data_IF_128583183847
#
_entry.id   IF_128583183847
#
_cell.length_a   1.000
_cell.length_b   1.000
_cell.length_c   1.000
_cell.angle_alpha   90.00
_cell.angle_beta   90.00
_cell.angle_gamma   90.00
#
_symmetry.space_group_name_H-M   'P 1'
#
loop_
_entity.id
_entity.type
_entity.pdbx_description
1 polymer ?
#
# COMPACT_ATOMS: atom_id res chain seq x y z
N UNK A 1 -12.67 21.27 -8.29
CA UNK A 1 -12.93 22.52 -7.34
C UNK A 1 -11.56 23.46 -8.29
N UNK A 2 -10.47 23.09 -8.53
CA UNK A 2 -9.21 23.81 -9.43
C UNK A 2 -10.26 24.94 -10.19
N UNK A 3 -10.31 23.40 -11.72
CA UNK A 3 -11.41 24.61 -12.60
C UNK A 3 -12.64 25.10 -12.32
N UNK A 4 -13.68 25.02 -11.44
CA UNK A 4 -14.15 25.86 -10.96
C UNK A 4 -13.89 27.18 -10.72
N UNK A 5 -12.64 27.48 -9.76
CA UNK A 5 -11.74 28.38 -9.77
C UNK A 5 -11.29 29.51 -10.65
N UNK A 6 -10.67 28.60 -11.28
CA UNK A 6 -10.05 29.59 -12.53
C UNK A 6 -11.64 29.93 -13.66
N UNK A 7 -12.52 29.42 -13.33
CA UNK A 7 -13.53 30.43 -14.37
C UNK A 7 -14.20 31.33 -13.42
N UNK A 8 -13.90 31.57 -12.38
CA UNK A 8 -13.83 32.19 -11.70
C UNK A 8 -15.44 32.55 -10.27
N UNK A 9 -15.51 31.35 -10.51
CA UNK A 9 -16.78 30.46 -9.40
C UNK A 9 -16.38 30.99 -8.01
N UNK A 10 -16.99 31.29 -7.08
CA UNK A 10 -16.65 31.57 -5.53
C UNK A 10 -16.51 30.55 -4.78
N UNK A 11 -16.17 30.14 -3.88
CA UNK A 11 -15.84 29.12 -3.18
C UNK A 11 -16.58 28.36 -2.59
N UNK A 12 -17.79 28.72 -2.03
CA UNK A 12 -18.81 28.59 -1.04
C UNK A 12 -19.86 28.01 -2.33
N UNK A 13 -20.19 28.50 -3.07
CA UNK A 13 -20.39 27.90 -4.52
C UNK A 13 -20.03 26.60 -4.82
N UNK A 14 -19.26 26.50 -4.78
CA UNK A 14 -17.77 25.48 -5.71
C UNK A 14 -18.32 23.92 -4.07
N UNK A 15 -18.29 24.85 -2.98
CA UNK A 15 -18.42 23.52 -1.92
C UNK A 15 -19.59 23.27 -1.81
N UNK A 16 -20.30 24.00 -1.91
CA UNK A 16 -21.67 23.50 -2.58
C UNK A 16 -22.15 22.83 -3.34
N UNK A 17 -21.57 22.86 -4.33
CA UNK A 17 -22.36 22.36 -6.15
C UNK A 17 -21.85 20.73 -5.23
N UNK A 18 -20.48 20.92 -4.77
CA UNK A 18 -19.26 19.93 -5.02
C UNK A 18 -20.17 18.88 -3.90
N UNK A 19 -19.97 19.39 -2.80
CA UNK A 19 -20.64 18.47 -1.50
C UNK A 19 -22.67 18.06 -1.83
N UNK A 20 -23.35 17.96 -2.86
CA UNK A 20 -24.23 17.87 -2.90
C UNK A 20 -24.48 17.03 -4.27
N UNK A 21 -23.38 16.66 -4.38
CA UNK A 21 -22.44 15.68 -5.17
C UNK A 21 -22.03 14.15 -4.48
N UNK A 22 -21.99 14.43 -2.75
CA UNK A 22 -21.02 13.22 -2.37
C UNK A 22 -21.67 12.49 -1.78
N UNK A 23 -21.71 11.53 -0.80
CA UNK A 23 -21.75 10.79 0.06
C UNK A 23 -22.55 11.32 1.47
N UNK A 24 -23.09 11.16 2.02
CA UNK A 24 -23.53 11.77 3.53
C UNK A 24 -22.44 12.76 4.08
N UNK A 25 -21.49 11.62 4.59
CA UNK A 25 -20.52 12.32 5.73
C UNK A 25 -19.66 13.39 4.67
N UNK A 26 -19.10 13.00 3.37
CA UNK A 26 -18.58 14.57 3.17
C UNK A 26 -19.36 15.79 2.51
N UNK A 27 -20.88 15.72 1.96
CA UNK A 27 -21.70 16.56 2.04
C UNK A 27 -21.92 17.53 2.89
N UNK A 28 -22.31 16.51 4.31
CA UNK A 28 -22.55 17.56 5.75
C UNK A 28 -21.06 18.33 5.94
N UNK A 29 -19.72 17.82 5.83
CA UNK A 29 -18.48 18.69 5.64
C UNK A 29 -18.25 19.90 4.90
N UNK A 30 -18.68 19.75 3.60
CA UNK A 30 -19.35 20.85 2.72
C UNK A 30 -19.97 21.71 3.15
N UNK A 31 -20.80 21.30 3.48
CA UNK A 31 -22.20 22.40 3.97
C UNK A 31 -21.66 23.49 4.90
N UNK A 32 -20.90 22.22 5.80
CA UNK A 32 -20.42 23.12 7.40
C UNK A 32 -19.57 23.52 6.94
N UNK A 33 -18.71 23.68 6.04
CA UNK A 33 -17.83 23.99 5.18
C UNK A 33 -18.19 25.78 4.52
N UNK A 34 -18.76 25.52 3.65
CA UNK A 34 -19.49 26.50 3.18
C UNK A 34 -20.12 28.01 4.38
N UNK A 35 -20.70 27.36 5.29
CA UNK A 35 -21.18 27.95 6.27
C UNK A 35 -20.28 28.72 6.94
N UNK A 36 -19.51 28.15 7.55
CA UNK A 36 -18.05 28.85 7.79
C UNK A 36 -17.15 29.86 7.18
N UNK A 37 -16.87 29.70 6.04
CA UNK A 37 -16.37 30.41 5.05
C UNK A 37 -17.17 31.89 4.85
N UNK A 38 -18.65 31.68 4.48
CA UNK A 38 -19.24 32.74 4.47
C UNK A 38 -19.70 33.20 5.87
N UNK A 39 -18.85 33.19 7.29
CA UNK A 39 -18.61 33.95 8.70
C UNK A 39 -17.63 34.36 8.66
N UNK A 40 -16.66 34.03 7.32
CA UNK A 40 -15.49 34.75 7.27
C UNK A 40 -14.32 34.24 7.86
N UNK A 41 -14.41 32.80 8.43
CA UNK A 41 -13.43 31.98 8.75
C UNK A 41 -12.46 31.22 7.35
N UNK A 42 -11.35 31.11 7.63
CA UNK A 42 -10.70 30.52 6.71
C UNK A 42 -10.88 29.31 5.83
N UNK A 43 -10.51 28.88 5.28
CA UNK A 43 -10.70 27.75 4.08
C UNK A 43 -9.93 26.68 5.16
N UNK A 44 -9.17 26.78 5.26
CA UNK A 44 -8.23 25.61 5.90
C UNK A 44 -9.15 25.73 7.45
N UNK A 45 -9.32 26.56 8.54
CA UNK A 45 -10.11 26.04 9.24
C UNK A 45 -11.27 25.55 9.35
N UNK A 46 -11.57 26.22 8.09
CA UNK A 46 -13.32 25.48 7.78
C UNK A 46 -13.27 23.89 8.10
N UNK A 47 -12.51 22.87 7.03
CA UNK A 47 -11.93 22.00 6.58
C UNK A 47 -11.56 21.10 7.73
N UNK A 48 -10.57 21.68 9.06
CA UNK A 48 -9.83 20.80 9.67
C UNK A 48 -11.03 20.90 11.04
N UNK A 49 -12.16 21.74 11.42
CA UNK A 49 -13.15 21.42 11.86
C UNK A 49 -13.98 19.82 11.78
N UNK A 50 -13.52 19.40 10.78
CA UNK A 50 -14.50 18.35 10.03
C UNK A 50 -13.47 16.81 10.15
N UNK A 51 -12.37 17.10 11.11
CA UNK A 51 -10.99 15.87 10.83
C UNK A 51 -11.33 14.61 9.76
N UNK A 52 -11.41 15.17 8.24
CA UNK A 52 -11.68 14.42 7.39
C UNK A 52 -9.73 14.67 6.49
N UNK A 53 -9.52 15.68 6.56
CA UNK A 53 -8.68 16.11 5.85
C UNK A 53 -7.61 15.74 6.61
N UNK A 54 -6.47 15.09 5.76
CA UNK A 54 -5.06 15.04 6.24
C UNK A 54 -4.44 16.52 6.75
N UNK A 55 -3.71 16.80 7.37
CA UNK A 55 -2.27 17.81 7.67
C UNK A 55 -1.55 18.26 6.53
N UNK A 56 -1.79 17.39 5.56
CA UNK A 56 -1.02 17.96 4.71
C UNK A 56 -1.95 18.82 3.24
N UNK A 57 -3.01 18.12 3.30
CA UNK A 57 -4.36 18.81 2.27
C UNK A 57 -4.70 20.38 3.14
N UNK A 58 -4.02 20.20 4.19
CA UNK A 58 -4.72 21.62 4.69
C UNK A 58 -3.61 22.65 4.71
N UNK A 59 -2.22 22.06 4.77
CA UNK A 59 -1.51 23.22 4.95
C UNK A 59 -1.52 23.50 3.35
N UNK A 60 -1.69 22.87 2.35
CA UNK A 60 -1.80 23.59 1.29
C UNK A 60 -3.16 24.23 1.28
N UNK A 61 -3.56 24.57 1.73
CA UNK A 61 -5.07 25.12 1.21
C UNK A 61 -4.91 26.19 1.85
N UNK A 62 -3.86 26.11 3.35
CA UNK A 62 -3.67 27.75 3.88
C UNK A 62 -2.58 28.24 3.33
N UNK A 63 -1.63 27.43 2.66
CA UNK A 63 -0.45 28.25 1.70
C UNK A 63 -0.84 29.26 0.46
N UNK A 64 -2.18 28.02 0.00
CA UNK A 64 -2.61 28.03 -1.12
C UNK A 64 -3.48 29.91 -0.95
N UNK A 65 -4.50 29.59 0.34
CA UNK A 65 -5.33 30.95 0.88
C UNK A 65 -4.84 32.24 0.95
N UNK A 66 -3.09 31.84 1.63
CA UNK A 66 -2.65 32.96 2.13
C UNK A 66 -1.35 33.68 0.84
N UNK A 67 -1.21 33.12 -0.31
CA UNK A 67 -0.59 33.40 -1.50
C UNK A 67 -1.74 33.81 -2.27
N UNK A 68 -3.30 33.60 -1.98
CA UNK A 68 -4.08 33.88 -3.19
C UNK A 68 -4.21 32.89 -4.43
N UNK A 69 -2.98 31.62 -4.62
CA UNK A 69 -2.83 30.52 -6.09
C UNK A 69 -3.81 29.21 -5.62
N UNK A 70 -4.67 29.89 -4.51
CA UNK A 70 -5.78 28.76 -4.53
C UNK A 70 -5.98 27.68 -5.33
N UNK A 71 -6.10 27.97 -6.77
CA UNK A 71 -6.65 27.47 -7.73
C UNK A 71 -5.38 26.53 -8.08
N UNK A 72 -4.32 26.82 -8.59
CA UNK A 72 -3.08 26.79 -8.59
C UNK A 72 -2.70 25.36 -7.50
N UNK A 73 -2.62 25.57 -6.25
CA UNK A 73 -2.09 24.66 -5.07
C UNK A 73 -3.55 23.68 -5.18
N UNK A 74 -4.90 23.98 -5.49
CA UNK A 74 -5.76 22.79 -5.59
C UNK A 74 -5.41 22.22 -6.68
N UNK A 75 -4.61 22.41 -8.05
CA UNK A 75 -4.90 21.30 -9.23
C UNK A 75 -3.38 20.62 -8.86
N UNK A 76 -2.29 20.95 -8.22
CA UNK A 76 -1.35 20.68 -7.92
C UNK A 76 -1.80 19.12 -6.96
N UNK A 77 -2.91 19.84 -6.08
CA UNK A 77 -3.76 18.31 -5.43
C UNK A 77 -4.33 17.28 -5.69
N UNK A 78 -4.77 17.80 -7.11
CA UNK A 78 -5.80 16.98 -8.15
C UNK A 78 -4.78 15.99 -8.63
N UNK A 79 -3.57 16.68 -9.07
CA UNK A 79 -2.22 15.91 -10.37
C UNK A 79 -1.94 14.74 -9.01
N UNK A 80 -1.22 15.27 -7.48
CA UNK A 80 -1.07 14.24 -6.46
C UNK A 80 -2.67 13.31 -6.03
N UNK A 81 -3.23 13.52 -5.69
CA UNK A 81 -4.45 12.30 -5.87
C UNK A 81 -5.11 11.25 -6.71
N UNK A 82 -4.67 11.77 -7.87
CA UNK A 82 -5.15 11.00 -8.80
C UNK A 82 -3.69 10.18 -9.47
N UNK A 83 -2.71 10.76 -9.11
CA UNK A 83 -1.92 9.74 -9.40
C UNK A 83 -1.83 8.58 -8.33
N UNK A 84 -1.91 9.04 -6.83
CA UNK A 84 -2.18 7.39 -5.98
C UNK A 84 -3.11 6.95 -5.94
N UNK A 85 -4.59 7.39 -6.61
CA UNK A 85 -5.38 7.05 -7.13
C UNK A 85 -4.88 5.62 -8.22
N UNK A 86 -4.18 6.58 -9.85
CA UNK A 86 -4.11 5.52 -10.67
C UNK A 86 -3.04 4.31 -10.17
N UNK A 87 -2.09 4.38 -9.28
CA UNK A 87 -1.02 3.50 -9.04
C UNK A 87 -1.56 2.42 -8.21
N UNK A 88 -2.85 2.52 -7.01
CA UNK A 88 -3.50 1.64 -6.80
C UNK A 88 -4.41 1.19 -7.38
N UNK A 89 -5.10 1.81 -8.46
CA UNK A 89 -6.22 1.00 -9.41
C UNK A 89 -4.92 0.39 -10.09
N UNK A 90 -3.88 0.61 -10.57
CA UNK A 90 -3.29 -0.19 -11.47
C UNK A 90 -2.66 -1.62 -10.86
N UNK A 91 -2.46 -1.42 -9.59
CA UNK A 91 -2.13 -2.84 -8.88
C UNK A 91 -3.28 -3.62 -8.78
N UNK A 92 -4.66 -3.04 -7.95
CA UNK A 92 -5.86 -3.40 -7.83
C UNK A 92 -6.25 -4.43 -9.29
N UNK A 93 -5.92 -3.67 -10.60
CA UNK A 93 -7.20 -4.08 -11.45
C UNK A 93 -5.75 -5.69 -12.15
N UNK A 94 -4.26 -5.56 -11.70
CA UNK A 94 -3.68 -6.56 -12.36
C UNK A 94 -4.13 -7.99 -11.26
N UNK A 95 -3.99 -7.50 -10.48
CA UNK A 95 -4.48 -8.56 -9.05
C UNK A 95 -5.50 -9.60 -9.94
N UNK A 96 -6.35 -8.77 -10.39
CA UNK A 96 -7.67 -9.52 -10.82
C UNK A 96 -7.74 -11.17 -11.37
N UNK A 97 -6.55 -11.37 -12.22
CA UNK A 97 -6.42 -12.34 -13.42
C UNK A 97 -5.56 -13.49 -11.64
N UNK A 98 -4.60 -13.11 -11.05
CA UNK A 98 -3.98 -14.01 -10.17
C UNK A 98 -5.48 -14.37 -9.48
N UNK A 99 -6.23 -13.47 -8.70
CA UNK A 99 -7.20 -13.70 -7.60
C UNK A 99 -8.19 -15.30 -8.41
N UNK A 100 -8.41 -14.95 -9.31
CA UNK A 100 -9.22 -15.66 -10.46
C UNK A 100 -8.71 -16.98 -10.60
N UNK A 101 -7.52 -17.29 -10.87
CA UNK A 101 -6.51 -18.23 -11.24
C UNK A 101 -6.46 -19.26 -9.46
N UNK A 102 -6.43 -18.45 -8.35
CA UNK A 102 -6.57 -18.56 -7.03
C UNK A 102 -7.96 -19.29 -6.65
N UNK A 103 -8.73 -18.68 -7.08
CA UNK A 103 -10.19 -18.96 -6.65
C UNK A 103 -10.33 -20.31 -7.10
N UNK A 104 -10.12 -20.69 -8.88
CA UNK A 104 -10.04 -21.62 -9.49
C UNK A 104 -9.34 -23.04 -8.58
N UNK A 105 -8.38 -22.56 -8.82
CA UNK A 105 -7.16 -23.62 -7.95
C UNK A 105 -7.86 -24.24 -6.86
N UNK A 106 -8.62 -23.45 -6.07
CA UNK A 106 -9.24 -23.88 -4.93
C UNK A 106 -10.38 -24.65 -4.88
N UNK A 107 -11.11 -24.08 -5.83
CA UNK A 107 -12.68 -24.90 -6.60
C UNK A 107 -12.04 -26.36 -6.52
N UNK A 108 -10.76 -26.54 -7.38
CA UNK A 108 -11.02 -27.44 -8.21
C UNK A 108 -10.27 -28.65 -6.90
N UNK A 109 -8.89 -28.21 -5.89
CA UNK A 109 -8.68 -28.64 -4.66
C UNK A 109 -9.80 -29.24 -4.12
N UNK A 110 -10.79 -28.63 -3.77
CA UNK A 110 -12.23 -28.66 -3.04
C UNK A 110 -12.90 -30.04 -3.81
N UNK A 111 -13.03 -29.66 -5.25
CA UNK A 111 -14.09 -30.64 -5.92
C UNK A 111 -13.09 -32.37 -5.95
N UNK A 112 -11.79 -32.43 -5.81
CA UNK A 112 -11.00 -33.60 -5.90
C UNK A 112 -11.18 -33.78 -4.38
N UNK A 113 -11.25 -33.33 -3.58
CA UNK A 113 -11.10 -33.51 -1.83
C UNK A 113 -12.70 -33.96 -1.16
N UNK A 114 -13.77 -33.88 -1.97
CA UNK A 114 -14.79 -34.42 -1.98
C UNK A 114 -15.50 -35.19 -2.68
N UNK A 115 -15.36 -35.20 -4.36
CA UNK A 115 -15.46 -35.84 -4.93
C UNK A 115 -14.53 -37.58 -5.22
N UNK A 116 -13.17 -36.96 -5.54
CA UNK A 116 -12.22 -37.94 -5.83
C UNK A 116 -11.94 -38.77 -4.54
N UNK A 117 -11.32 -38.14 -3.38
CA UNK A 117 -10.05 -38.90 -2.87
C UNK A 117 -11.55 -39.87 -2.10
N UNK A 118 -12.74 -39.39 -1.83
CA UNK A 118 -13.31 -40.77 -0.63
C UNK A 118 -13.47 -42.09 -1.62
N UNK A 119 -13.73 -42.10 -2.95
CA UNK A 119 -13.86 -43.01 -3.73
C UNK A 119 -12.65 -43.99 -3.85
N UNK A 120 -11.30 -43.63 -3.99
CA UNK A 120 -9.89 -43.94 -3.88
C UNK A 120 -9.92 -44.42 -2.44
N UNK A 121 -10.08 -43.83 -1.53
CA UNK A 121 -9.76 -44.28 -0.56
C UNK A 121 -11.20 -45.71 0.16
N UNK A 122 -11.93 -45.78 -0.40
CA UNK A 122 -12.88 -46.82 -0.03
C UNK A 122 -12.17 -48.00 -1.34
N UNK A 123 -11.51 -47.82 -2.27
CA UNK A 123 -11.08 -48.99 -3.41
C UNK A 123 -9.95 -49.50 -2.42
N UNK A 124 -9.01 -48.59 -1.84
CA UNK A 124 -7.48 -49.15 -1.05
C UNK A 124 -8.35 -50.23 0.40
N UNK A 125 -9.20 -49.53 1.00
CA UNK A 125 -10.26 -50.32 1.95
C UNK A 125 -10.57 -51.78 1.74
N UNK A 126 -11.51 -51.20 0.39
CA UNK A 126 -12.18 -52.64 -0.13
C UNK A 126 -11.32 -53.94 -0.31
N UNK A 127 -9.79 -53.40 -1.36
CA UNK A 127 -9.44 -54.33 -1.59
C UNK A 127 -7.98 -54.81 -0.62
N UNK A 128 -8.25 -54.42 0.67
CA UNK A 128 -6.41 -54.24 1.57
C UNK A 128 -4.78 -53.80 0.78
N UNK A 129 -5.29 -52.89 -0.47
CA UNK A 129 -4.29 -52.72 -0.72
C UNK A 129 -3.38 -51.26 0.06
N UNK A 130 -2.25 -51.30 0.50
CA UNK A 130 -1.81 -50.42 1.09
C UNK A 130 -1.29 -48.94 0.02
N UNK A 131 -1.41 -47.87 0.21
CA UNK A 131 -1.50 -46.91 -1.09
C UNK A 131 -0.08 -46.63 -0.56
N UNK A 132 0.72 -46.33 -1.95
CA UNK A 132 2.18 -45.98 -1.48
C UNK A 132 2.27 -44.58 -0.89
N UNK A 133 3.56 -44.60 -0.72
CA UNK A 133 3.60 -43.45 0.44
C UNK A 133 3.39 -41.71 0.21
N UNK A 134 3.18 -41.37 -1.03
CA UNK A 134 3.18 -40.49 -1.68
C UNK A 134 1.99 -40.41 -1.45
N UNK A 135 0.66 -41.34 -1.68
CA UNK A 135 -0.62 -41.12 -2.13
C UNK A 135 -1.01 -41.10 -0.62
N UNK A 136 -0.49 -41.87 0.31
CA UNK A 136 -0.98 -42.15 1.69
C UNK A 136 -0.81 -40.65 2.08
N UNK A 137 0.13 -39.92 2.01
CA UNK A 137 0.08 -38.56 2.67
C UNK A 137 -1.16 -37.65 2.15
N UNK A 138 -1.31 -37.92 0.74
CA UNK A 138 -2.08 -36.74 0.37
C UNK A 138 -3.52 -37.05 0.46
N UNK A 139 -3.09 -38.79 0.47
CA UNK A 139 -5.14 -39.03 0.67
C UNK A 139 -5.62 -38.88 2.18
N UNK A 140 -4.19 -38.95 3.56
CA UNK A 140 -4.93 -38.67 4.83
C UNK A 140 -4.64 -37.02 4.95
N UNK A 141 -4.13 -36.26 4.32
CA UNK A 141 -4.11 -35.14 4.22
C UNK A 141 -5.56 -34.28 3.98
N UNK A 142 -5.67 -34.93 2.85
CA UNK A 142 -6.93 -34.42 2.23
C UNK A 142 -8.58 -35.22 3.34
N UNK A 143 -8.36 -35.97 3.88
CA UNK A 143 -9.39 -36.47 4.60
C UNK A 143 -9.24 -35.78 5.75
N UNK A 144 -7.93 -35.69 6.58
CA UNK A 144 -8.07 -34.69 7.69
C UNK A 144 -8.50 -33.14 7.34
N UNK A 145 -7.87 -32.92 6.03
CA UNK A 145 -8.77 -31.22 6.18
C UNK A 145 -10.19 -30.95 5.79
N UNK A 146 -11.11 -32.16 4.91
CA UNK A 146 -11.80 -32.17 5.27
C UNK A 146 -12.77 -32.28 6.45
N UNK A 147 -12.72 -33.16 7.82
CA UNK A 147 -12.79 -33.50 8.65
C UNK A 147 -12.56 -32.22 9.58
N UNK A 148 -11.52 -31.42 9.45
CA UNK A 148 -11.63 -30.32 10.02
C UNK A 148 -11.56 -29.57 9.37
N UNK A 149 -12.26 -29.21 8.22
CA UNK A 149 -12.40 -27.88 7.35
C UNK A 149 -13.19 -27.33 8.54
N UNK A 150 -14.36 -27.04 9.07
CA UNK A 150 -15.04 -25.89 10.05
C UNK A 150 -14.21 -25.87 10.89
N UNK A 151 -13.16 -26.20 11.16
CA UNK A 151 -12.19 -25.45 12.52
C UNK A 151 -11.22 -25.00 11.60
N UNK A 152 -10.62 -25.67 10.73
CA UNK A 152 -9.30 -24.73 9.74
C UNK A 152 -9.37 -23.47 9.22
N UNK A 153 -10.52 -23.67 8.84
CA UNK A 153 -11.14 -22.26 7.65
C UNK A 153 -10.94 -20.95 8.89
N UNK A 154 -12.04 -20.77 10.07
CA UNK A 154 -11.95 -19.96 10.82
C UNK A 154 -10.57 -20.05 11.92
N UNK A 155 -9.95 -20.49 11.79
CA UNK A 155 -8.65 -20.49 12.43
C UNK A 155 -7.84 -19.63 11.61
N UNK A 156 -7.85 -20.01 10.11
CA UNK A 156 -6.94 -19.50 9.32
C UNK A 156 -7.26 -18.05 8.94
N UNK A 157 -8.82 -17.87 9.44
CA UNK A 157 -9.20 -16.06 9.17
C UNK A 157 -8.79 -15.53 10.57
N UNK A 158 -8.94 -16.04 11.51
CA UNK A 158 -8.73 -15.33 13.01
C UNK A 158 -7.73 -15.04 13.55
N UNK A 159 -6.48 -16.37 12.99
CA UNK A 159 -4.86 -16.02 13.59
C UNK A 159 -4.57 -14.92 12.94
N UNK A 160 -4.42 -14.50 11.26
CA UNK A 160 -4.23 -12.90 11.08
C UNK A 160 -4.72 -11.63 11.40
N UNK A 161 -6.19 -12.15 11.52
CA UNK A 161 -7.21 -10.78 12.54
C UNK A 161 -6.61 -10.32 14.13
N UNK A 162 -6.56 -11.57 14.50
CA UNK A 162 -5.58 -11.68 15.76
C UNK A 162 -4.46 -11.08 15.93
N UNK A 163 -3.54 -11.46 15.23
CA UNK A 163 -2.00 -10.70 15.02
C UNK A 163 -2.34 -9.48 14.53
N UNK A 164 -3.02 -9.31 13.61
CA UNK A 164 -3.23 -7.78 13.15
C UNK A 164 -3.89 -6.74 14.57
N UNK A 165 -4.35 -7.51 15.24
CA UNK A 165 -4.95 -6.85 16.36
C UNK A 165 -4.24 -6.46 17.60
N UNK A 166 -3.42 -7.42 17.69
CA UNK A 166 -2.61 -7.14 18.60
C UNK A 166 -0.90 -6.58 18.35
N UNK A 167 -0.59 -6.58 17.21
CA UNK A 167 -0.04 -5.29 16.73
C UNK A 167 -0.38 -4.32 16.78
N UNK A 168 -1.34 -3.68 16.69
CA UNK A 168 -1.98 -2.60 16.41
C UNK A 168 -2.72 -1.61 17.65
N UNK A 169 -2.42 -3.00 19.12
CA UNK A 169 -2.62 -2.63 20.33
C UNK A 169 -1.27 -2.09 20.82
N UNK A 170 -0.65 -2.59 20.41
CA UNK A 170 1.02 -2.22 20.89
C UNK A 170 1.79 -1.32 20.34
N UNK A 171 2.49 -0.08 20.71
CA UNK A 171 3.33 1.03 19.89
C UNK A 171 4.20 0.24 20.01
N UNK A 172 5.20 -0.36 20.99
CA UNK A 172 6.45 -0.62 20.46
C UNK A 172 6.62 -2.08 19.86
N UNK A 173 5.51 -2.78 19.75
CA UNK A 173 5.37 -3.85 18.20
C UNK A 173 4.98 -3.25 17.38
N UNK A 174 4.54 -2.02 17.21
CA UNK A 174 4.54 -1.36 15.96
C UNK A 174 5.99 -0.80 15.52
N UNK A 175 6.35 -0.49 15.86
CA UNK A 175 8.08 0.08 16.06
C UNK A 175 8.77 -0.83 15.50
N UNK A 176 8.93 -2.37 15.77
CA UNK A 176 9.68 -3.06 15.68
C UNK A 176 9.24 -3.69 14.18
N UNK A 177 7.95 -4.08 13.90
CA UNK A 177 7.12 -4.32 12.85
C UNK A 177 7.47 -3.31 11.84
N UNK A 178 7.49 -1.76 11.62
CA UNK A 178 8.12 -0.98 11.15
C UNK A 178 9.38 -1.15 11.02
N UNK A 179 9.90 -1.12 11.58
CA UNK A 179 11.37 -1.14 11.30
C UNK A 179 11.82 -2.49 10.73
N UNK A 180 11.10 -4.15 10.82
CA UNK A 180 11.70 -4.96 10.43
C UNK A 180 10.62 -5.03 8.82
N UNK A 181 9.67 -4.15 8.52
CA UNK A 181 9.58 -3.73 7.35
C UNK A 181 10.76 -3.04 6.40
N UNK A 182 11.36 -2.34 6.99
CA UNK A 182 12.35 -1.45 6.41
C UNK A 182 13.73 -2.52 6.62
N UNK A 183 13.74 -4.11 7.30
CA UNK A 183 15.03 -4.85 6.94
C UNK A 183 15.19 -5.97 5.96
N UNK A 184 13.75 -6.24 6.13
CA UNK A 184 12.94 -7.56 5.11
C UNK A 184 13.89 -7.23 3.43
N UNK A 185 14.49 -8.91 3.06
CA UNK A 185 15.59 -8.66 2.10
C UNK A 185 14.73 -8.72 0.57
N UNK A 186 13.50 -9.10 0.18
CA UNK A 186 13.29 -8.65 -0.53
C UNK A 186 11.70 -7.68 -0.25
N UNK A 187 11.46 -7.33 0.32
CA UNK A 187 10.11 -5.92 0.27
C UNK A 187 11.20 -4.55 0.73
N UNK A 188 12.08 -4.97 1.35
CA UNK A 188 13.04 -3.63 1.74
C UNK A 188 13.11 -2.73 0.61
N UNK A 189 13.63 -2.93 -0.19
CA UNK A 189 14.59 -2.25 -1.56
C UNK A 189 13.14 -1.06 -2.21
N UNK A 190 11.91 -2.17 -2.80
CA UNK A 190 10.46 -1.68 -2.92
C UNK A 190 9.61 -0.71 -1.71
N UNK A 191 9.93 -0.87 -0.81
CA UNK A 191 9.27 -0.54 0.60
C UNK A 191 9.61 0.86 0.50
N UNK A 192 11.12 1.28 0.58
CA UNK A 192 12.04 2.30 0.78
C UNK A 192 12.04 2.84 -0.18
N UNK A 193 12.02 2.42 -1.48
CA UNK A 193 11.97 3.38 -3.02
C UNK A 193 10.42 4.17 -2.46
N UNK A 194 9.06 3.22 -2.32
CA UNK A 194 7.74 3.90 -2.37
C UNK A 194 8.00 5.19 -1.35
N UNK A 195 8.60 4.84 -0.32
CA UNK A 195 8.74 5.89 0.99
C UNK A 195 9.39 7.13 0.48
N UNK A 196 10.68 7.03 0.02
CA UNK A 196 11.74 7.80 -0.81
C UNK A 196 10.52 9.17 -1.65
N UNK A 197 9.94 7.75 -2.81
CA UNK A 197 8.81 8.76 -3.88
C UNK A 197 7.77 9.62 -3.30
N UNK A 198 7.26 8.82 -2.18
CA UNK A 198 6.14 9.93 -1.61
C UNK A 198 6.88 11.29 -0.76
N UNK A 199 8.09 10.75 -0.32
CA UNK A 199 8.58 11.78 0.86
C UNK A 199 9.01 13.08 -0.29
N UNK A 200 9.88 12.49 -1.12
CA UNK A 200 10.44 13.78 -2.84
C UNK A 200 9.57 14.05 -3.08
N UNK A 201 7.64 13.86 -3.43
CA UNK A 201 7.14 14.07 -4.05
C UNK A 201 6.29 15.42 -3.06
N UNK A 202 6.22 14.97 -1.84
CA UNK A 202 5.25 15.42 -0.64
C UNK A 202 6.20 17.02 -0.37
N UNK A 203 7.58 17.02 -0.75
CA UNK A 203 8.50 18.13 -0.37
C UNK A 203 8.98 18.53 -1.67
N UNK A 204 8.28 18.14 -2.87
CA UNK A 204 8.72 19.48 -4.48
C UNK A 204 7.04 19.99 -4.00
N UNK A 205 5.95 19.75 -4.21
CA UNK A 205 4.78 19.86 -3.92
C UNK A 205 4.91 21.23 -3.12
N UNK A 206 5.16 20.82 -1.83
CA UNK A 206 5.17 22.04 -0.72
C UNK A 206 6.32 23.41 -1.00
N UNK A 207 7.42 22.79 -1.54
CA UNK A 207 7.95 23.59 -1.79
C UNK A 207 7.78 24.47 -3.01
N UNK A 208 7.36 24.10 -4.19
CA UNK A 208 6.55 24.90 -5.37
C UNK A 208 5.56 25.78 -4.77
N UNK A 209 4.87 25.24 -3.91
CA UNK A 209 3.84 26.12 -3.18
C UNK A 209 4.02 27.09 -2.34
N UNK A 210 6.20 27.18 -1.94
CA UNK A 210 6.58 28.21 -1.21
C UNK A 210 6.19 28.06 0.33
N UNK A 211 5.85 26.60 0.66
CA UNK A 211 6.18 26.73 2.49
C UNK A 211 7.33 25.93 2.40
N UNK A 212 7.68 26.92 3.80
CA UNK A 212 8.72 26.50 4.51
C UNK A 212 9.55 25.18 4.42
N UNK A 213 10.91 24.97 4.30
CA UNK A 213 11.76 23.71 3.93
C UNK A 213 11.03 22.82 5.37
N UNK A 214 11.65 23.96 6.39
CA UNK A 214 11.38 23.05 7.91
C UNK A 214 9.88 22.95 8.38
N UNK A 215 9.52 23.10 7.67
CA UNK A 215 7.51 22.53 7.90
C UNK A 215 7.30 21.98 6.51
N UNK A 216 7.97 22.10 5.40
CA UNK A 216 7.64 20.76 4.69
C UNK A 216 8.20 19.40 4.80
N UNK A 217 9.31 19.94 6.22
CA UNK A 217 9.92 18.38 6.26
C UNK A 217 8.71 17.25 7.35
N UNK A 218 8.50 18.45 7.94
CA UNK A 218 7.90 18.53 9.80
C UNK A 218 6.45 17.57 8.76
N UNK A 219 5.84 18.42 7.74
CA UNK A 219 4.43 17.89 7.41
C UNK A 219 4.61 16.51 6.59
N UNK A 220 5.68 16.25 5.84
CA UNK A 220 6.46 14.97 5.37
C UNK A 220 6.57 13.98 6.47
N UNK A 221 6.92 14.25 7.63
CA UNK A 221 7.22 12.90 8.55
C UNK A 221 5.74 12.69 8.94
N UNK A 222 4.68 13.37 9.06
CA UNK A 222 3.88 12.50 9.58
C UNK A 222 2.46 12.31 8.70
N UNK A 223 2.79 12.44 7.30
CA UNK A 223 2.11 11.86 6.13
C UNK A 223 2.82 9.97 6.29
N UNK A 224 4.16 9.70 6.61
CA UNK A 224 4.75 8.57 6.46
C UNK A 224 4.39 8.05 8.03
N UNK A 225 3.65 6.64 7.21
CA UNK A 225 2.69 6.05 8.50
C UNK A 225 3.51 4.74 8.80
N UNK A 226 5.25 4.85 8.72
CA UNK A 226 6.21 4.53 9.15
C UNK A 226 6.80 4.67 11.01
N UNK A 227 6.41 4.61 11.88
CA UNK A 227 6.86 4.61 13.12
C UNK A 227 8.25 5.12 13.16
N UNK A 228 9.65 4.22 12.57
CA UNK A 228 10.64 4.03 12.49
C UNK A 228 11.24 5.32 11.91
N UNK A 229 10.60 5.51 10.59
CA UNK A 229 11.32 6.30 9.62
C UNK A 229 10.71 7.95 10.09
N UNK A 230 9.30 7.57 10.53
CA UNK A 230 8.96 9.23 11.99
C UNK A 230 9.80 9.77 12.54
N UNK A 231 10.53 8.83 13.07
CA UNK A 231 11.33 9.09 14.20
C UNK A 231 12.22 9.38 13.48
N UNK A 232 13.20 8.98 12.51
CA UNK A 232 14.48 9.20 12.28
C UNK A 232 14.07 10.44 11.50
N UNK A 233 13.11 11.03 10.56
CA UNK A 233 12.80 12.36 10.73
C UNK A 233 12.97 13.41 11.22
N UNK A 234 12.36 12.96 12.51
CA UNK A 234 12.06 14.17 13.66
C UNK A 234 13.49 14.13 14.12
N UNK A 235 14.82 13.61 13.89
CA UNK A 235 15.92 13.53 14.43
C UNK A 235 16.48 14.80 13.36
N UNK A 236 16.30 14.71 12.32
CA UNK A 236 16.97 15.35 10.70
C UNK A 236 16.24 16.24 11.13
N UNK A 237 14.94 17.05 11.75
CA UNK A 237 14.42 18.26 11.75
C UNK A 237 14.87 18.50 12.93
N UNK A 238 15.89 17.99 14.15
CA UNK A 238 16.03 19.24 15.25
C UNK A 238 17.60 19.32 14.81
N UNK A 239 18.05 18.98 13.59
CA UNK A 239 19.54 19.28 13.26
C UNK A 239 19.41 20.85 12.38
N UNK A 240 18.53 20.52 11.21
CA UNK A 240 17.89 21.40 10.80
C UNK A 240 17.60 22.80 11.28
N UNK A 241 16.81 22.51 12.23
CA UNK A 241 16.61 23.93 13.24
C UNK A 241 17.66 24.14 13.78
N UNK A 242 18.78 23.33 14.33
CA UNK A 242 19.61 24.19 14.38
C UNK A 242 20.89 24.80 13.23
N UNK A 243 20.16 24.52 12.41
CA UNK A 243 20.96 25.26 11.17
C UNK A 243 22.26 24.27 10.57
N UNK A 244 22.06 23.31 10.99
CA UNK A 244 23.12 22.24 9.92
C UNK A 244 22.08 21.99 8.45
N UNK A 245 22.92 21.55 7.32
CA UNK A 245 22.54 21.55 6.34
C UNK A 245 21.46 20.20 5.91
N UNK A 246 20.82 20.84 5.04
CA UNK A 246 19.72 19.61 4.83
C UNK A 246 19.78 18.72 4.47
N UNK A 247 20.45 18.06 3.42
CA UNK A 247 21.04 17.27 2.92
C UNK A 247 21.94 15.94 4.10
N UNK A 248 22.89 16.94 4.82
CA UNK A 248 23.37 16.28 6.09
C UNK A 248 22.50 15.90 7.02
N UNK A 249 21.61 16.71 6.95
CA UNK A 249 20.35 16.35 8.26
C UNK A 249 19.39 15.14 7.98
N UNK A 250 19.13 14.98 6.84
CA UNK A 250 18.39 13.90 6.65
C UNK A 250 19.16 12.60 5.94
N UNK A 251 20.05 12.31 5.44
CA UNK A 251 21.30 11.72 5.51
C UNK A 251 21.62 10.87 7.10
N UNK A 252 21.26 11.77 8.48
CA UNK A 252 21.81 11.37 9.38
C UNK A 252 20.27 10.43 10.15
N UNK A 253 19.50 10.57 9.60
CA UNK A 253 17.95 9.69 9.80
C UNK A 253 18.75 8.10 9.00
N UNK A 254 19.53 7.98 7.96
CA UNK A 254 19.92 6.54 7.39
C UNK A 254 18.92 6.18 7.19
N UNK A 255 17.76 6.27 6.44
CA UNK A 255 16.40 5.84 5.84
C UNK A 255 16.42 6.13 4.82
N UNK A 256 17.08 7.46 4.19
CA UNK A 256 16.94 7.27 2.32
C UNK A 256 18.37 6.56 1.84
N UNK A 257 17.77 6.50 0.22
CA UNK A 257 19.37 5.82 -0.30
C UNK A 257 19.90 7.45 -1.14
N UNK A 258 21.44 6.59 -0.92
CA UNK A 258 22.62 7.79 -0.88
C UNK A 258 22.57 8.83 -2.48
N UNK A 259 21.41 8.08 -3.20
CA UNK A 259 21.15 8.79 -4.59
C UNK A 259 20.42 10.33 -4.21
N UNK A 260 19.54 9.75 -3.28
CA UNK A 260 18.48 11.05 -2.83
C UNK A 260 19.66 12.37 -2.02
N UNK A 261 20.44 11.81 -1.19
CA UNK A 261 21.11 12.44 -0.34
C UNK A 261 22.12 12.89 -1.40
N UNK A 262 23.01 13.00 -2.15
CA UNK A 262 23.67 13.49 -3.38
C UNK A 262 23.27 14.65 -4.38
N UNK A 263 21.73 13.73 -4.30
CA UNK A 263 20.95 14.89 -5.53
C UNK A 263 20.65 16.02 -4.76
N UNK A 264 20.53 15.86 -3.41
CA UNK A 264 19.76 16.88 -2.02
C UNK A 264 20.65 17.91 -2.45
N UNK A 265 22.24 17.47 -1.64
CA UNK A 265 23.60 17.91 -1.43
C UNK A 265 23.46 19.01 -3.38
N UNK A 266 23.26 18.27 -3.59
CA UNK A 266 23.82 19.25 -5.13
C UNK A 266 22.75 20.60 -5.19
N UNK A 267 21.85 20.05 -4.86
CA UNK A 267 20.42 21.09 -4.74
C UNK A 267 20.36 22.20 -3.71
N UNK A 268 21.30 21.76 -2.73
CA UNK A 268 21.27 22.73 -1.72
C UNK A 268 22.52 23.72 -1.93
N UNK A 269 23.24 23.16 -2.62
CA UNK A 269 24.84 23.55 -3.17
C UNK A 269 24.35 24.63 -4.34
N UNK A 270 23.77 24.69 -4.90
CA UNK A 270 23.42 25.25 -6.19
C UNK A 270 22.12 26.01 -5.94
N UNK A 271 21.07 26.56 -4.76
CA UNK A 271 20.58 27.21 -3.99
C UNK A 271 19.05 26.83 -4.49
N UNK A 272 18.96 25.83 -5.24
CA UNK A 272 17.84 25.16 -6.06
C UNK A 272 17.32 23.78 -5.56
N UNK A 273 16.74 23.81 -3.89
CA UNK A 273 16.37 22.62 -3.08
C UNK A 273 15.20 22.14 -4.29
N UNK A 274 14.41 23.17 -4.18
CA UNK A 274 12.79 22.48 -5.09
C UNK A 274 13.09 22.23 -6.37
N UNK A 275 14.09 22.43 -7.18
CA UNK A 275 14.23 21.74 -8.53
C UNK A 275 14.91 20.11 -7.70
N UNK A 276 15.78 20.23 -7.57
CA UNK A 276 16.75 18.97 -6.72
C UNK A 276 15.35 17.84 -6.13
N UNK A 277 14.17 18.08 -5.10
CA UNK A 277 13.06 17.03 -5.13
C UNK A 277 12.20 17.20 -6.34
N UNK A 278 12.33 18.13 -7.42
CA UNK A 278 11.48 17.59 -8.51
C UNK A 278 11.83 16.48 -9.23
N UNK A 279 13.41 16.55 -9.18
CA UNK A 279 14.15 15.50 -10.30
C UNK A 279 14.56 14.44 -9.08
N UNK A 280 14.43 14.19 -7.66
CA UNK A 280 14.33 13.29 -7.28
C UNK A 280 13.22 12.39 -6.99
N UNK A 281 12.05 13.93 -6.85
CA UNK A 281 10.43 12.76 -6.91
C UNK A 281 10.31 11.82 -8.70
N UNK A 282 10.58 12.40 -9.68
CA UNK A 282 11.00 11.91 -10.98
C UNK A 282 11.58 10.82 -11.00
N UNK A 283 12.72 11.10 -10.41
CA UNK A 283 13.65 9.59 -10.62
C UNK A 283 12.82 8.44 -9.71
N UNK A 284 12.90 8.74 -8.59
CA UNK A 284 12.30 7.75 -7.63
C UNK A 284 11.26 7.00 -8.20
N UNK A 285 10.07 7.41 -8.53
CA UNK A 285 8.66 7.30 -9.36
C UNK A 285 8.52 6.69 -10.79
N UNK A 286 9.75 7.08 -11.37
CA UNK A 286 9.82 6.15 -12.25
C UNK A 286 11.14 4.79 -12.13
N UNK A 287 11.67 4.89 -10.87
CA UNK A 287 12.09 3.26 -10.25
C UNK A 287 10.94 2.29 -10.04
N UNK A 288 10.30 3.27 -8.89
CA UNK A 288 9.15 2.51 -8.56
C UNK A 288 8.12 2.12 -9.51
N UNK A 289 7.92 2.50 -10.49
CA UNK A 289 7.09 1.81 -11.76
C UNK A 289 7.41 0.66 -12.15
N UNK A 290 9.13 0.73 -12.47
CA UNK A 290 9.70 -0.07 -13.09
C UNK A 290 9.39 -1.37 -11.98
N UNK A 291 10.04 -1.69 -10.55
CA UNK A 291 9.81 -2.46 -9.84
C UNK A 291 9.01 -2.97 -9.93
N UNK A 292 7.51 -1.93 -9.79
CA UNK A 292 6.50 -2.42 -9.77
C UNK A 292 5.56 -3.25 -10.91
N UNK A 293 6.39 -3.17 -12.27
CA UNK A 293 6.24 -4.01 -13.29
C UNK A 293 7.04 -5.28 -13.47
N UNK A 294 8.31 -5.26 -12.70
CA UNK A 294 8.75 -6.42 -12.46
C UNK A 294 7.70 -7.56 -11.71
N UNK A 295 7.76 -7.22 -10.39
CA UNK A 295 7.06 -7.75 -9.11
C UNK A 295 5.57 -8.20 -10.09
N UNK A 296 5.18 -7.33 -10.65
CA UNK A 296 3.68 -7.80 -11.13
C UNK A 296 3.85 -8.88 -12.35
N UNK A 297 4.62 -9.12 -13.53
CA UNK A 297 5.53 -9.94 -13.81
C UNK A 297 6.23 -10.93 -13.65
N UNK A 298 6.79 -11.28 -12.59
CA UNK A 298 6.97 -12.40 -11.30
C UNK A 298 5.47 -13.17 -10.72
N UNK A 299 4.75 -12.67 -10.76
CA UNK A 299 3.30 -12.94 -9.94
C UNK A 299 3.00 -14.11 -11.26
N UNK A 300 2.79 -14.01 -12.38
CA UNK A 300 1.95 -14.85 -13.41
C UNK A 300 2.92 -16.33 -13.34
N UNK A 301 3.99 -16.85 -13.39
CA UNK A 301 4.94 -17.86 -13.20
C UNK A 301 5.16 -18.47 -12.18
N UNK A 302 5.02 -17.64 -10.95
CA UNK A 302 4.83 -18.48 -9.51
C UNK A 302 3.57 -18.76 -9.39
N UNK A 303 2.15 -17.88 -9.54
CA UNK A 303 1.60 -19.16 -9.69
C UNK A 303 0.77 -19.86 -10.88
N UNK A 304 1.69 -20.31 -12.26
CA UNK A 304 1.47 -21.36 -12.96
C UNK A 304 2.44 -21.91 -12.20
N UNK A 305 3.34 -21.91 -11.69
CA UNK A 305 4.80 -23.26 -11.14
C UNK A 305 3.50 -23.82 -9.80
N UNK A 306 3.19 -23.10 -8.61
CA UNK A 306 2.10 -23.31 -7.61
C UNK A 306 1.29 -24.32 -8.22
N UNK A 307 0.32 -23.80 -9.37
CA UNK A 307 -0.89 -24.67 -10.14
C UNK A 307 -0.24 -26.14 -10.02
N UNK A 308 0.90 -25.67 -11.03
CA UNK A 308 1.69 -26.90 -11.83
C UNK A 308 1.87 -27.89 -10.65
N UNK A 309 2.57 -27.65 -9.43
CA UNK A 309 2.96 -28.23 -8.41
C UNK A 309 1.38 -29.03 -7.52
N UNK A 310 0.88 -28.17 -7.39
CA UNK A 310 -0.76 -28.77 -6.78
C UNK A 310 -1.22 -29.70 -7.76
N UNK A 311 -1.35 -29.65 -9.01
CA UNK A 311 -2.34 -30.07 -9.84
C UNK A 311 -1.88 -31.31 -10.05
N UNK A 312 -0.31 -31.05 -10.46
CA UNK A 312 0.18 -32.32 -10.78
C UNK A 312 0.93 -33.77 -9.68
N UNK A 313 0.92 -33.02 -8.35
CA UNK A 313 0.90 -33.84 -7.08
C UNK A 313 -0.33 -34.34 -6.94
N UNK A 314 -1.27 -33.73 -7.03
CA UNK A 314 -2.75 -34.74 -6.97
C UNK A 314 -3.00 -35.52 -7.72
N UNK A 315 -2.54 -35.51 -9.47
CA UNK A 315 -2.85 -36.42 -10.31
C UNK A 315 -1.47 -37.67 -10.00
N UNK A 316 -0.38 -37.14 -9.83
CA UNK A 316 0.53 -38.81 -9.22
C UNK A 316 0.17 -39.08 -7.71
N UNK A 317 -0.74 -38.48 -7.01
CA UNK A 317 -1.15 -39.06 -5.45
C UNK A 317 -2.76 -40.20 -6.32
N UNK A 318 -3.03 -39.84 -7.31
CA UNK A 318 -4.51 -40.43 -7.73
C UNK A 318 -4.01 -41.24 -8.51
N UNK A 319 -2.98 -41.48 -9.60
CA UNK A 319 -2.70 -42.01 -11.09
C UNK A 319 -2.08 -43.56 -10.08
N UNK A 320 -0.85 -42.80 -9.60
CA UNK A 320 0.41 -43.87 -8.92
C UNK A 320 -0.16 -45.01 -8.45
N UNK A 321 -1.28 -44.95 -7.42
CA UNK A 321 -2.07 -46.30 -6.54
C UNK A 321 -3.13 -47.14 -7.27
N UNK A 322 -3.69 -46.24 -9.05
CA UNK A 322 -4.21 -46.90 -9.75
C UNK A 322 -3.09 -47.92 -10.64
N UNK A 323 -1.52 -47.95 -11.08
CA UNK A 323 -0.77 -48.65 -11.66
C UNK A 323 -0.61 -49.43 -10.50
N UNK A 324 -0.17 -49.38 -9.28
CA UNK A 324 0.36 -50.15 -8.55
C UNK A 324 -1.06 -51.15 -8.34
N UNK A 325 -2.15 -50.84 -8.19
CA UNK A 325 -3.37 -51.78 -8.08
C UNK A 325 -3.15 -53.20 -9.07
N UNK A 326 -3.54 -52.21 -10.62
CA UNK A 326 -3.64 -53.48 -12.04
C UNK A 326 -2.05 -54.18 -12.15
N UNK A 327 -1.32 -53.68 -11.62
CA UNK A 327 0.13 -54.68 -11.39
C UNK A 327 0.16 -55.80 -10.17
N UNK A 328 -0.72 -55.65 -9.47
CA UNK A 328 -0.88 -56.49 -8.14
C UNK A 328 -2.10 -57.85 -8.18
N UNK A 329 -2.60 -57.38 -9.24
CA UNK A 329 -3.75 -58.51 -10.49
C UNK A 329 -2.77 -59.46 -11.05
#
# INVERSE_FOLDING_TARGET
MSILLDSGASIDDILEAIGNQQNKKYKECFLKSTRNIKKGYSIENSFRSSELFSEFFLSMIRCGENSGKLSTVLKDMSEYYERDYRVKSKLKSIMIYPAILFIMMIVAVIFIMYAVIPNFALVFDSNNIKPPFFSYIVITSMLFMREYMNILVPIFILIPVLIYILIKSNTENMDKIDKLKCKLPLWNKYYMMSVTASFSRNMYIMLKSGIPIINSVEIASDIIRNNYIKKQLEISLRYINKGSSISKSIDLASVFPDVLISMLKNGEESGNIEKSFQYINTFFENELDIMTDRIIRLIEPAITIIMGLVIGGLIIAIVMPMFDAITAI
#
